data_IF_656770374938
#
_entry.id   IF_656770374938
#
_cell.length_a   1.000
_cell.length_b   1.000
_cell.length_c   1.000
_cell.angle_alpha   90.00
_cell.angle_beta   90.00
_cell.angle_gamma   90.00
#
_symmetry.space_group_name_H-M   'P 1'
#
loop_
_entity.id
_entity.type
_entity.pdbx_description
1 polymer ?
#
# COMPACT_ATOMS: atom_id res chain seq x y z
N UNK A 1 -6.88 0.81 21.63
CA UNK A 1 -5.46 0.14 21.57
C UNK A 1 -5.81 -1.16 20.50
N UNK A 2 -4.49 -0.73 20.00
CA UNK A 2 -4.17 -2.37 19.32
C UNK A 2 -3.80 -3.18 20.27
N UNK A 3 -4.50 -4.73 19.89
CA UNK A 3 -3.67 -5.88 20.72
C UNK A 3 -2.49 -6.36 20.67
N UNK A 4 -1.80 -6.34 21.22
CA UNK A 4 -0.26 -6.87 21.78
C UNK A 4 0.04 -7.91 20.39
N UNK A 5 -0.16 -8.83 20.27
CA UNK A 5 -0.23 -9.75 19.18
C UNK A 5 -1.06 -9.44 17.90
N UNK A 6 -1.14 -8.63 17.31
CA UNK A 6 -1.63 -8.18 16.54
C UNK A 6 -0.89 -7.06 16.25
N UNK A 7 0.39 -6.21 16.70
CA UNK A 7 1.14 -5.40 16.45
C UNK A 7 2.18 -5.95 15.28
N UNK A 8 2.80 -7.07 15.55
CA UNK A 8 3.81 -7.88 14.71
C UNK A 8 3.38 -7.91 13.08
N UNK A 9 2.18 -8.42 13.25
CA UNK A 9 1.69 -8.95 11.88
C UNK A 9 1.68 -7.50 11.25
N UNK A 10 0.86 -6.35 12.07
CA UNK A 10 0.00 -5.11 10.98
C UNK A 10 1.58 -4.25 10.98
N UNK A 11 2.54 -4.76 11.59
CA UNK A 11 3.80 -3.39 10.96
C UNK A 11 4.18 -4.37 10.04
N UNK A 12 4.20 -5.77 9.75
CA UNK A 12 5.06 -6.27 9.06
C UNK A 12 4.06 -5.74 7.48
N UNK A 13 2.87 -6.40 7.98
CA UNK A 13 1.65 -5.63 6.52
C UNK A 13 2.10 -4.39 6.34
N UNK A 14 2.21 -3.60 6.82
CA UNK A 14 2.86 -1.94 6.34
C UNK A 14 4.23 -1.98 5.54
N UNK A 15 4.96 -2.96 6.39
CA UNK A 15 6.17 -2.98 5.70
C UNK A 15 6.02 -3.28 4.43
N UNK A 16 5.63 -4.65 4.64
CA UNK A 16 5.12 -4.82 2.66
C UNK A 16 4.50 -4.39 1.68
N UNK A 17 3.82 -3.38 2.51
CA UNK A 17 2.79 -2.13 1.59
C UNK A 17 4.00 -1.16 0.94
N UNK A 18 5.04 -1.00 2.06
CA UNK A 18 5.83 0.14 1.82
C UNK A 18 6.88 0.09 1.07
N UNK A 19 7.80 -1.32 0.68
CA UNK A 19 8.59 -1.61 0.18
C UNK A 19 8.24 -2.05 -1.32
N UNK A 20 6.62 -2.71 -1.75
CA UNK A 20 6.25 -3.03 -2.54
C UNK A 20 5.28 -2.03 -3.28
N UNK A 21 5.38 -0.94 -2.60
CA UNK A 21 4.94 0.12 -3.21
C UNK A 21 3.81 0.23 -3.74
N UNK A 22 3.16 0.85 -5.14
CA UNK A 22 2.15 0.95 -5.92
C UNK A 22 1.65 -0.81 -6.35
N UNK A 23 2.34 -1.19 -6.78
CA UNK A 23 2.30 -2.65 -6.72
C UNK A 23 1.81 -3.58 -5.59
N UNK A 24 1.83 -3.32 -4.74
CA UNK A 24 1.38 -4.71 -3.97
C UNK A 24 0.17 -3.85 -3.08
N UNK A 25 0.07 -2.33 -3.16
CA UNK A 25 -1.17 -1.79 -3.02
C UNK A 25 -2.27 -2.34 -4.38
N UNK A 26 -1.46 -2.09 -5.64
CA UNK A 26 -2.73 -2.89 -6.45
C UNK A 26 -3.13 -4.22 -6.40
N UNK A 27 -1.98 -5.17 -6.04
CA UNK A 27 -1.91 -6.37 -6.03
C UNK A 27 -3.29 -6.91 -4.77
N UNK A 28 -3.11 -5.47 -3.21
CA UNK A 28 -4.13 -6.16 -2.55
C UNK A 28 -5.72 -5.44 -2.95
N UNK A 29 -5.93 -4.32 -3.75
CA UNK A 29 -7.12 -3.69 -4.22
C UNK A 29 -7.80 -4.87 -5.22
N UNK A 30 -6.75 -5.86 -6.18
CA UNK A 30 -7.47 -7.09 -6.83
C UNK A 30 -8.47 -7.87 -6.16
N UNK A 31 -7.29 -8.30 -4.49
CA UNK A 31 -7.84 -9.32 -3.78
C UNK A 31 -8.67 -8.73 -3.11
N UNK A 32 -9.25 -7.57 -2.93
CA UNK A 32 -10.45 -6.82 -1.91
C UNK A 32 -11.74 -6.58 -2.84
N UNK A 33 -12.90 -7.42 -2.60
CA UNK A 33 -14.08 -7.73 -3.15
C UNK A 33 -15.22 -6.33 -2.19
N UNK A 34 -16.27 -6.34 -2.78
CA UNK A 34 -17.80 -5.57 -2.54
C UNK A 34 -17.19 -4.47 -1.55
N UNK A 35 -17.99 -4.23 -0.92
CA UNK A 35 -17.84 -2.84 0.05
C UNK A 35 -16.29 -2.42 0.34
N UNK A 36 -15.46 -3.12 1.11
CA UNK A 36 -14.05 -3.80 1.44
C UNK A 36 -13.41 -2.94 0.21
N UNK A 37 -13.31 -3.21 -1.09
CA UNK A 37 -13.10 -2.70 -2.33
C UNK A 37 -12.85 -0.94 -2.14
N UNK A 38 -14.65 -0.85 -1.71
CA UNK A 38 -14.84 0.87 -2.15
C UNK A 38 -14.48 1.70 -0.98
N UNK A 39 -14.20 1.16 0.16
CA UNK A 39 -13.39 2.04 1.36
C UNK A 39 -11.79 1.53 0.93
N UNK A 40 -11.01 0.57 0.33
CA UNK A 40 -9.65 0.29 0.09
C UNK A 40 -9.17 1.42 -0.90
N UNK A 41 -10.23 1.76 -1.86
CA UNK A 41 -9.58 3.05 -3.08
C UNK A 41 -10.22 4.06 -2.26
N UNK A 42 -11.00 4.50 -1.39
CA UNK A 42 -11.11 5.54 -1.00
C UNK A 42 -10.16 5.76 0.25
N UNK A 43 -9.74 5.15 0.76
CA UNK A 43 -8.60 5.35 1.61
C UNK A 43 -7.32 5.18 1.32
N UNK A 44 -6.74 4.38 0.15
CA UNK A 44 -5.60 3.87 0.11
C UNK A 44 -4.79 4.77 -1.39
N UNK A 45 -6.27 5.49 -2.21
CA UNK A 45 -6.07 6.19 -3.01
C UNK A 45 -4.84 7.83 -2.89
N UNK A 46 -4.91 7.98 -1.64
CA UNK A 46 -3.28 9.15 -1.80
C UNK A 46 -2.26 8.06 -1.49
N UNK A 47 -1.61 6.67 -1.21
CA UNK A 47 -0.76 6.17 -1.46
C UNK A 47 -0.32 5.67 -3.10
N UNK A 48 -1.02 5.69 -4.02
CA UNK A 48 -1.12 5.45 -4.98
C UNK A 48 -0.36 6.17 -5.80
N UNK A 49 -1.06 7.74 -5.40
CA UNK A 49 -0.12 9.03 -5.95
C UNK A 49 1.40 9.00 -5.48
N UNK A 50 1.24 8.81 -4.13
CA UNK A 50 2.82 9.00 -3.81
C UNK A 50 3.72 8.13 -4.26
N UNK A 51 3.19 6.35 -4.47
CA UNK A 51 4.24 5.73 -4.94
C UNK A 51 4.34 5.74 -6.41
N UNK A 52 3.67 6.22 -7.27
CA UNK A 52 4.07 6.84 -8.70
C UNK A 52 4.51 7.95 -8.81
N UNK A 53 4.96 8.65 -7.70
CA UNK A 53 5.65 9.84 -7.60
C UNK A 53 7.13 9.21 -7.39
N UNK A 54 7.37 8.23 -6.23
CA UNK A 54 8.61 7.68 -5.88
C UNK A 54 9.28 6.92 -7.42
N UNK A 55 8.47 6.21 -7.59
CA UNK A 55 9.05 5.11 -9.48
C UNK A 55 9.06 6.03 -10.18
N UNK A 56 8.70 7.59 -10.27
CA UNK A 56 9.45 8.81 -11.32
C UNK A 56 10.44 9.22 -10.90
N UNK A 57 10.93 9.44 -9.34
CA UNK A 57 12.05 10.09 -9.36
C UNK A 57 13.02 8.75 -8.93
N UNK A 58 12.61 7.77 -8.62
CA UNK A 58 14.04 6.51 -8.56
C UNK A 58 14.03 5.92 -10.49
N UNK A 59 13.36 6.04 -11.13
CA UNK A 59 13.27 6.41 -12.82
C UNK A 59 14.48 6.86 -13.16
N UNK A 60 14.04 8.61 -13.10
CA UNK A 60 15.02 9.59 -12.97
C UNK A 60 16.49 9.57 -12.15
N UNK A 61 16.58 9.06 -11.31
CA UNK A 61 18.45 8.57 -10.96
C UNK A 61 18.96 7.76 -11.29
N UNK A 62 17.92 7.30 -12.50
CA UNK A 62 18.85 5.82 -12.77
C UNK A 62 19.17 6.49 -14.98
N UNK A 63 19.20 7.09 -14.99
CA UNK A 63 19.36 7.86 -16.32
C UNK A 63 20.97 8.43 -16.34
#
# INVERSE_FOLDING_TARGET
MLPLHLRPPLLAGVAMAHIGGAEMLFMLRQSTFGFYRNRFDREAMPFFINASRKRHSTQMQLI
#
